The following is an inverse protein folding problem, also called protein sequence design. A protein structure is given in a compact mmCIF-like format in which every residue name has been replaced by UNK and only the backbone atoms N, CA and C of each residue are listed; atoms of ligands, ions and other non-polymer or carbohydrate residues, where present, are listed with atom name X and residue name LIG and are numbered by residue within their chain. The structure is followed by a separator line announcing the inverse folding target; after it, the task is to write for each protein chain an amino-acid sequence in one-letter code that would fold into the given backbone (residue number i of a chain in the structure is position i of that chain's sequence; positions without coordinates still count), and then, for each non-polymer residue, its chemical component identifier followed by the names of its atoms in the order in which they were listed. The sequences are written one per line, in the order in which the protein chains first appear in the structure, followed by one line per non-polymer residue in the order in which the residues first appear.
data_IF_702735553349
#
_entry.id   IF_702735553349
#
_cell.length_a   1.000
_cell.length_b   1.000
_cell.length_c   1.000
_cell.angle_alpha   90.00
_cell.angle_beta   90.00
_cell.angle_gamma   90.00
#
_symmetry.space_group_name_H-M   'P 1'
#
loop_
_entity.id
_entity.type
_entity.pdbx_description
1 polymer ?
#
# COMPACT_ATOMS: atom_id res chain seq x y z
N UNK A 1 -21.59 -36.46 -26.56
CA UNK A 1 -22.41 -35.66 -26.08
C UNK A 1 -21.88 -34.60 -24.92
N UNK A 2 -20.85 -35.18 -24.09
CA UNK A 2 -20.35 -34.37 -23.05
C UNK A 2 -19.79 -32.83 -23.60
N UNK A 3 -19.39 -33.25 -24.55
CA UNK A 3 -18.60 -31.57 -24.92
C UNK A 3 -19.43 -30.61 -25.47
N UNK A 4 -20.85 -30.87 -26.25
CA UNK A 4 -21.57 -30.16 -26.46
C UNK A 4 -22.68 -29.23 -25.65
N UNK A 5 -22.93 -30.31 -24.58
CA UNK A 5 -22.84 -30.02 -23.43
C UNK A 5 -22.48 -28.72 -22.85
N UNK A 6 -21.15 -28.71 -22.56
CA UNK A 6 -20.38 -28.10 -21.67
C UNK A 6 -20.00 -26.73 -22.59
N UNK A 7 -20.21 -26.63 -23.84
CA UNK A 7 -20.39 -25.47 -24.38
C UNK A 7 -21.70 -24.33 -24.85
N UNK A 8 -23.13 -25.55 -24.68
CA UNK A 8 -24.07 -24.98 -24.21
C UNK A 8 -23.85 -24.21 -22.74
N UNK A 9 -23.47 -24.90 -21.46
CA UNK A 9 -23.25 -24.56 -20.28
C UNK A 9 -22.58 -23.00 -20.39
N UNK A 10 -21.29 -22.93 -21.06
CA UNK A 10 -20.72 -21.83 -20.79
C UNK A 10 -21.27 -20.65 -21.09
N UNK A 11 -21.96 -20.74 -22.90
CA UNK A 11 -22.76 -19.51 -23.34
C UNK A 11 -23.60 -19.08 -22.25
N UNK A 12 -24.50 -20.33 -21.43
CA UNK A 12 -25.82 -19.92 -20.52
C UNK A 12 -24.78 -18.77 -19.49
N UNK A 13 -23.87 -19.04 -19.37
CA UNK A 13 -23.60 -18.67 -18.11
C UNK A 13 -22.63 -16.96 -18.43
N UNK A 14 -22.17 -17.38 -19.99
CA UNK A 14 -21.61 -16.25 -20.31
C UNK A 14 -22.95 -14.83 -20.15
N UNK A 15 -24.05 -15.15 -20.52
CA UNK A 15 -25.05 -14.54 -20.85
C UNK A 15 -25.74 -13.87 -19.30
N UNK A 16 -26.03 -14.90 -18.70
CA UNK A 16 -26.43 -14.69 -17.00
C UNK A 16 -25.22 -13.70 -16.29
N UNK A 17 -24.45 -14.18 -16.32
CA UNK A 17 -23.44 -12.54 -15.97
C UNK A 17 -23.10 -11.53 -16.55
N UNK A 18 -23.80 -11.45 -17.33
CA UNK A 18 -23.50 -10.31 -18.48
C UNK A 18 -25.11 -9.39 -18.18
N UNK A 19 -25.59 -10.42 -18.05
CA UNK A 19 -27.32 -9.52 -17.79
C UNK A 19 -27.24 -9.25 -16.19
N UNK A 20 -26.48 -10.15 -15.61
CA UNK A 20 -26.60 -9.62 -13.77
C UNK A 20 -25.62 -7.95 -13.70
N UNK A 21 -25.13 -7.84 -14.47
CA UNK A 21 -24.25 -6.64 -14.70
C UNK A 21 -24.99 -5.41 -15.12
N UNK A 22 -25.58 -5.90 -16.46
CA UNK A 22 -27.20 -4.53 -16.31
C UNK A 22 -28.03 -4.35 -15.40
N UNK A 23 -28.22 -5.56 -14.97
CA UNK A 23 -29.51 -4.93 -14.03
C UNK A 23 -29.39 -4.34 -12.73
N UNK A 24 -27.60 -4.77 -12.37
CA UNK A 24 -26.99 -4.10 -11.29
C UNK A 24 -26.26 -2.52 -11.51
N UNK A 25 -27.01 -2.09 -12.81
CA UNK A 25 -26.77 -0.61 -12.59
C UNK A 25 -24.88 -0.13 -13.22
N UNK A 26 -24.10 -1.36 -12.69
CA UNK A 26 -22.62 -1.19 -13.24
C UNK A 26 -22.36 -0.76 -14.98
N UNK A 27 -22.93 -0.89 -15.41
CA UNK A 27 -23.11 -0.85 -17.37
C UNK A 27 -24.67 -0.25 -17.37
N UNK A 28 -24.53 1.28 -18.04
CA UNK A 28 -25.58 1.93 -18.57
C UNK A 28 -25.07 1.39 -20.31
N UNK A 29 -25.98 1.08 -21.02
CA UNK A 29 -25.91 0.93 -22.22
C UNK A 29 -26.55 2.21 -22.77
N UNK A 30 -25.70 3.55 -23.11
CA UNK A 30 -25.68 4.28 -23.50
C UNK A 30 -25.96 4.27 -25.62
N UNK A 31 -27.09 4.21 -25.86
CA UNK A 31 -26.89 3.97 -27.76
C UNK A 31 -26.01 5.42 -28.07
N UNK A 32 -24.55 5.39 -27.68
CA UNK A 32 -24.02 6.51 -28.63
C UNK A 32 -23.87 6.15 -30.16
N UNK A 33 -24.54 7.31 -30.85
CA UNK A 33 -24.07 7.22 -32.11
C UNK A 33 -22.44 7.59 -32.11
N UNK A 34 -22.13 6.83 -32.86
CA UNK A 34 -20.52 7.11 -33.73
C UNK A 34 -19.06 7.83 -32.53
N UNK A 35 -18.16 7.50 -32.79
CA UNK A 35 -17.03 7.20 -32.84
C UNK A 35 -17.00 7.08 -31.22
N UNK A 36 -16.30 5.94 -31.24
CA UNK A 36 -15.13 4.92 -30.31
C UNK A 36 -14.29 5.94 -29.25
N UNK A 37 -14.63 5.64 -28.11
CA UNK A 37 -13.99 6.07 -26.78
C UNK A 37 -14.98 6.12 -25.68
N UNK A 38 -14.68 5.11 -24.71
CA UNK A 38 -14.85 4.73 -23.46
C UNK A 38 -14.73 5.48 -22.03
N UNK A 39 -15.45 6.70 -22.13
CA UNK A 39 -15.15 7.69 -21.11
C UNK A 39 -15.45 7.25 -19.98
N UNK A 40 -14.66 7.22 -18.87
CA UNK A 40 -15.28 6.80 -17.62
C UNK A 40 -14.74 8.19 -17.05
N UNK A 41 -15.80 9.03 -16.25
CA UNK A 41 -15.64 10.41 -15.40
C UNK A 41 -16.08 9.82 -14.60
N UNK A 42 -15.01 10.02 -13.56
CA UNK A 42 -14.71 9.86 -12.35
C UNK A 42 -15.49 11.53 -11.54
N UNK A 43 -16.11 11.98 -10.73
CA UNK A 43 -16.31 12.77 -9.94
C UNK A 43 -15.33 12.70 -8.41
N UNK A 44 -14.63 13.92 -8.33
CA UNK A 44 -13.61 14.46 -7.65
C UNK A 44 -14.08 15.40 -7.02
N UNK A 45 -14.07 14.89 -5.39
CA UNK A 45 -14.73 15.70 -4.28
C UNK A 45 -13.88 16.69 -3.60
N UNK A 46 -13.41 17.46 -3.59
CA UNK A 46 -13.19 19.00 -2.21
C UNK A 46 -11.57 19.32 -2.89
N UNK A 47 -11.90 20.32 -3.96
CA UNK A 47 -10.61 21.07 -3.86
C UNK A 47 -10.86 22.86 -3.53
N UNK A 48 -10.91 23.26 -2.10
CA UNK A 48 -10.70 24.58 -1.93
C UNK A 48 -10.04 24.79 -0.27
N UNK A 49 -8.90 25.14 -0.82
CA UNK A 49 -7.96 26.60 -0.21
C UNK A 49 -6.74 26.63 -1.23
N UNK A 50 -6.31 27.75 -0.56
CA UNK A 50 -6.00 28.95 -1.32
C UNK A 50 -4.36 29.13 -1.31
N UNK A 51 -3.84 29.18 -2.58
CA UNK A 51 -2.53 29.15 -3.12
C UNK A 51 -1.73 30.56 -2.00
N UNK A 52 -1.12 30.42 -0.93
CA UNK A 52 -0.05 31.60 -1.12
C UNK A 52 1.04 31.53 -1.14
N UNK A 53 2.13 31.91 -2.12
CA UNK A 53 3.54 32.02 -2.06
C UNK A 53 3.98 32.83 -1.15
N UNK A 54 5.23 32.55 -0.49
CA UNK A 54 6.04 33.24 0.01
C UNK A 54 7.36 32.99 -0.25
N UNK A 55 8.35 33.22 -1.10
CA UNK A 55 10.03 33.37 -1.22
C UNK A 55 10.69 33.60 -0.15
N UNK A 56 11.89 32.99 0.39
CA UNK A 56 12.92 32.87 0.53
C UNK A 56 14.15 32.35 0.75
N UNK A 57 15.12 32.53 -0.47
CA UNK A 57 16.13 31.52 -0.07
C UNK A 57 17.36 32.71 0.31
N UNK A 58 18.05 32.07 1.58
CA UNK A 58 19.40 32.59 1.51
C UNK A 58 19.67 31.11 2.65
N UNK A 59 21.43 30.84 1.93
CA UNK A 59 22.43 30.12 2.38
C UNK A 59 22.97 30.51 3.74
N UNK A 60 23.86 29.76 4.02
CA UNK A 60 25.39 29.29 4.47
C UNK A 60 25.61 28.13 4.81
N UNK A 61 26.62 27.73 4.59
CA UNK A 61 27.27 26.43 4.68
C UNK A 61 28.10 26.69 5.96
N UNK A 62 28.00 25.30 6.92
CA UNK A 62 29.01 25.51 7.66
C UNK A 62 28.99 23.76 8.01
N UNK A 63 30.15 23.05 7.49
CA UNK A 63 30.89 22.03 7.70
C UNK A 63 31.48 22.05 8.62
N UNK A 64 30.51 20.38 9.62
CA UNK A 64 31.44 20.07 11.66
C UNK A 64 30.99 19.21 11.08
N UNK A 65 32.02 18.42 10.93
CA UNK A 65 31.82 16.89 11.36
C UNK A 65 32.14 16.62 12.91
N UNK A 66 31.35 16.26 13.99
CA UNK A 66 31.63 15.39 14.80
C UNK A 66 30.28 13.87 15.69
N UNK A 67 29.82 13.11 15.21
CA UNK A 67 29.35 12.26 16.09
C UNK A 67 28.17 12.52 17.19
N UNK A 68 26.97 12.07 16.20
CA UNK A 68 25.71 12.25 17.57
C UNK A 68 25.07 10.90 17.22
N UNK A 69 25.11 9.72 17.82
CA UNK A 69 23.80 9.17 18.04
C UNK A 69 22.57 10.24 18.41
N UNK A 70 21.33 9.73 17.40
CA UNK A 70 20.05 10.38 18.47
C UNK A 70 20.08 11.65 17.33
N UNK A 71 18.72 11.51 16.42
CA UNK A 71 17.65 12.09 15.90
C UNK A 71 16.76 11.40 14.65
N UNK A 72 16.44 9.72 14.91
CA UNK A 72 15.54 9.60 14.36
C UNK A 72 14.29 9.22 14.75
N UNK A 73 13.96 10.10 16.13
CA UNK A 73 13.16 9.33 17.13
C UNK A 73 11.66 10.54 16.23
N UNK A 74 11.57 11.11 15.56
CA UNK A 74 10.43 12.09 15.03
C UNK A 74 9.87 11.70 13.98
N UNK A 75 10.69 10.56 13.16
CA UNK A 75 9.77 10.03 12.17
C UNK A 75 9.74 8.25 12.36
N UNK A 76 8.64 7.96 13.01
CA UNK A 76 8.48 6.28 13.47
C UNK A 76 8.80 5.15 11.79
N UNK A 77 9.40 5.53 11.70
CA UNK A 77 9.78 4.89 9.90
C UNK A 77 11.27 4.35 9.85
N UNK A 78 11.49 3.02 9.96
CA UNK A 78 13.01 2.71 10.31
C UNK A 78 13.60 2.51 8.52
N UNK A 79 14.70 3.37 8.38
CA UNK A 79 15.64 3.66 7.63
C UNK A 79 15.42 2.55 6.21
N UNK A 80 15.33 1.26 6.54
CA UNK A 80 15.40 0.41 5.72
C UNK A 80 13.46 0.48 5.38
N UNK A 81 13.24 0.53 5.73
CA UNK A 81 11.83 0.93 4.71
C UNK A 81 11.98 1.93 3.72
N UNK A 82 12.78 3.09 4.19
CA UNK A 82 12.92 4.45 2.89
C UNK A 82 13.72 3.44 1.62
N UNK A 83 15.02 3.30 2.32
CA UNK A 83 15.51 2.16 1.34
C UNK A 83 14.95 0.94 0.25
N UNK A 84 13.69 0.28 1.45
CA UNK A 84 13.11 -0.36 -0.10
C UNK A 84 12.01 0.15 -0.58
N UNK A 85 11.65 1.39 -0.42
CA UNK A 85 10.60 2.15 -1.38
C UNK A 85 11.31 2.55 -2.24
N UNK A 86 13.09 2.99 -2.39
CA UNK A 86 14.30 3.12 -3.29
C UNK A 86 13.97 1.99 -4.11
N UNK A 87 14.36 1.10 -3.50
CA UNK A 87 14.59 -0.06 -4.04
C UNK A 87 13.31 -0.07 -5.16
N UNK A 88 12.28 -0.07 -5.02
CA UNK A 88 11.28 -0.28 -5.55
C UNK A 88 11.17 0.91 -6.86
N UNK A 89 10.89 1.90 -6.75
CA UNK A 89 11.48 3.31 -7.71
C UNK A 89 12.00 3.28 -8.55
N UNK A 90 13.36 2.45 -8.30
CA UNK A 90 14.25 2.24 -9.22
C UNK A 90 14.22 0.75 -10.19
N UNK A 91 13.43 0.07 -9.36
CA UNK A 91 13.28 -1.29 -10.10
C UNK A 91 13.00 -0.96 -11.64
N UNK A 92 14.33 -1.82 -12.57
CA UNK A 92 13.98 -1.86 -14.10
C UNK A 92 13.29 -3.34 -14.20
N UNK A 93 12.06 -3.04 -14.02
CA UNK A 93 11.17 -4.57 -14.26
C UNK A 93 11.59 -5.05 -15.92
N UNK A 94 12.49 -6.44 -15.21
CA UNK A 94 12.37 -7.51 -16.79
C UNK A 94 11.34 -8.44 -16.60
N UNK A 95 10.62 -8.76 -17.36
CA UNK A 95 9.62 -9.96 -17.09
C UNK A 95 10.28 -11.24 -16.48
N UNK A 96 11.60 -11.36 -16.52
CA UNK A 96 11.77 -13.07 -16.75
C UNK A 96 13.05 -12.75 -14.88
N UNK A 97 12.97 -11.47 -14.05
CA UNK A 97 13.41 -11.74 -12.68
C UNK A 97 12.45 -11.71 -11.49
N UNK A 98 12.70 -12.67 -10.81
CA UNK A 98 12.69 -12.79 -9.32
C UNK A 98 12.39 -11.85 -8.49
N UNK A 99 11.59 -10.76 -7.84
CA UNK A 99 11.36 -9.65 -7.81
C UNK A 99 11.83 -9.38 -6.25
N UNK A 100 11.49 -10.78 -5.63
CA UNK A 100 11.54 -11.31 -4.11
C UNK A 100 13.03 -11.65 -4.14
N UNK A 101 13.85 -12.19 -4.84
CA UNK A 101 14.88 -13.14 -4.55
C UNK A 101 16.50 -11.89 -5.22
N UNK A 102 15.62 -10.30 -6.12
CA UNK A 102 16.15 -9.35 -5.99
C UNK A 102 16.21 -8.25 -5.04
N UNK A 103 15.48 -8.10 -4.23
CA UNK A 103 14.95 -7.50 -3.04
C UNK A 103 15.38 -8.53 -2.00
N UNK A 104 15.54 -9.34 -1.54
CA UNK A 104 16.37 -10.22 -0.94
C UNK A 104 17.92 -10.05 -0.70
N UNK A 105 18.77 -9.82 -2.38
CA UNK A 105 19.73 -9.77 -2.08
C UNK A 105 20.15 -8.23 -1.97
N UNK A 106 19.28 -7.54 -2.67
CA UNK A 106 19.77 -5.70 -2.30
C UNK A 106 19.52 -5.80 -0.56
N UNK A 107 18.56 -6.44 -0.21
CA UNK A 107 18.79 -6.01 1.71
C UNK A 107 19.68 -6.84 2.31
N UNK A 108 20.51 -8.00 1.78
CA UNK A 108 21.13 -8.82 2.50
C UNK A 108 22.73 -8.93 1.85
N UNK A 109 23.09 -8.13 0.43
CA UNK A 109 24.13 -7.99 -0.03
C UNK A 109 24.56 -6.42 0.14
N UNK A 110 23.81 -5.76 -0.23
CA UNK A 110 23.96 -3.87 -0.43
C UNK A 110 23.60 -3.74 1.06
N UNK A 111 23.22 -3.67 1.62
CA UNK A 111 22.46 -3.24 2.90
C UNK A 111 22.98 -3.40 4.40
N UNK A 112 23.44 -5.17 4.15
CA UNK A 112 23.78 -5.98 5.17
C UNK A 112 23.06 -6.00 6.54
N UNK A 113 21.31 -6.18 5.78
CA UNK A 113 20.36 -6.55 6.59
C UNK A 113 20.89 -8.25 7.00
N UNK A 114 20.31 -8.20 8.80
CA UNK A 114 20.40 -9.19 9.49
C UNK A 114 19.07 -10.56 8.58
N UNK A 115 19.30 -11.68 8.77
CA UNK A 115 18.03 -12.25 8.07
C UNK A 115 16.46 -12.46 8.50
N UNK A 116 16.69 -12.38 9.54
CA UNK A 116 15.42 -12.07 10.20
C UNK A 116 14.68 -10.41 9.93
N UNK A 117 15.32 -9.35 9.67
CA UNK A 117 15.02 -8.46 9.13
C UNK A 117 14.81 -7.97 7.79
N UNK A 118 15.57 -9.14 6.83
CA UNK A 118 14.89 -9.14 6.00
C UNK A 118 13.41 -10.38 5.52
N UNK A 119 13.47 -10.94 6.48
CA UNK A 119 12.59 -11.76 6.22
C UNK A 119 10.75 -11.16 6.69
N UNK A 120 11.09 -10.34 7.90
CA UNK A 120 10.23 -8.99 8.23
C UNK A 120 9.74 -7.93 6.67
N UNK A 121 10.59 -7.61 6.06
CA UNK A 121 10.83 -6.98 5.10
C UNK A 121 10.31 -7.45 3.84
N UNK A 122 10.23 -8.70 3.44
CA UNK A 122 9.87 -9.82 2.66
C UNK A 122 8.13 -9.76 3.38
N UNK A 123 8.10 -10.10 4.39
CA UNK A 123 6.44 -9.92 4.36
C UNK A 123 5.82 -8.51 4.78
N UNK A 124 6.03 -7.87 4.95
CA UNK A 124 6.08 -6.32 4.83
C UNK A 124 5.53 -5.60 3.28
N UNK A 125 6.46 -5.75 2.63
CA UNK A 125 6.05 -5.56 0.99
C UNK A 125 4.79 -7.03 0.15
N UNK A 126 5.69 -7.84 0.01
CA UNK A 126 4.77 -8.91 -0.84
C UNK A 126 3.80 -9.70 -0.72
N UNK A 127 3.98 -10.27 0.91
CA UNK A 127 2.44 -10.91 1.21
C UNK A 127 1.30 -10.11 1.55
N UNK A 128 0.38 -10.88 1.31
CA UNK A 128 -0.86 -10.72 1.92
C UNK A 128 -1.88 -9.74 2.86
N UNK A 129 -0.80 -10.36 4.01
CA UNK A 129 -1.50 -10.01 5.58
C UNK A 129 -0.49 -8.65 5.68
N UNK A 130 -1.07 -7.35 6.23
CA UNK A 130 -0.16 -7.22 7.29
C UNK A 130 0.19 -7.03 8.58
N UNK A 131 1.76 -6.87 8.65
CA UNK A 131 2.31 -7.38 9.88
C UNK A 131 2.37 -6.34 11.13
N UNK A 132 1.44 -5.13 10.42
CA UNK A 132 1.23 -4.43 11.42
C UNK A 132 -0.17 -4.42 12.65
N UNK A 133 -0.85 -5.29 11.67
CA UNK A 133 -2.58 -5.59 12.31
C UNK A 133 -1.99 -6.78 12.93
N UNK A 134 -1.14 -7.74 12.99
CA UNK A 134 -0.99 -9.07 13.83
C UNK A 134 -0.06 -8.76 14.86
N UNK A 135 0.28 -7.83 15.01
CA UNK A 135 1.14 -7.40 16.87
C UNK A 135 0.02 -7.19 17.44
N UNK A 136 0.56 -7.61 18.70
CA UNK A 136 0.01 -6.82 19.80
C UNK A 136 -0.06 -5.90 19.93
N UNK A 137 -1.25 -5.16 20.53
CA UNK A 137 -1.25 -3.23 21.06
C UNK A 137 -0.34 -2.90 21.50
N UNK A 138 0.11 -3.37 22.45
CA UNK A 138 0.99 -3.70 23.63
C UNK A 138 2.16 -3.03 23.36
N UNK A 139 2.67 -3.84 21.80
CA UNK A 139 4.02 -3.51 21.01
C UNK A 139 4.12 -2.42 20.66
N UNK A 140 3.08 -1.33 20.34
CA UNK A 140 3.26 -0.16 20.18
C UNK A 140 3.44 1.16 21.23
N UNK A 141 4.47 2.20 20.89
CA UNK A 141 5.08 2.58 21.89
C UNK A 141 3.55 4.04 21.99
N UNK A 142 3.06 4.38 21.03
CA UNK A 142 2.34 4.96 20.68
C UNK A 142 1.31 5.13 19.26
N UNK A 143 0.07 5.66 19.50
CA UNK A 143 -1.24 5.68 18.50
C UNK A 143 -0.31 6.17 17.17
N UNK A 144 0.11 7.18 17.66
CA UNK A 144 0.91 8.16 16.39
C UNK A 144 2.33 6.88 15.39
N UNK A 145 2.39 5.95 16.46
CA UNK A 145 3.42 5.20 15.98
C UNK A 145 2.94 4.18 15.00
N UNK A 146 1.63 3.62 16.00
CA UNK A 146 1.02 2.25 14.94
C UNK A 146 0.52 3.09 13.88
N UNK A 147 -0.01 4.20 13.72
CA UNK A 147 -0.16 4.92 12.79
C UNK A 147 0.63 4.86 11.44
N UNK A 148 1.82 5.26 11.65
CA UNK A 148 2.93 5.35 10.88
C UNK A 148 3.53 4.33 10.14
N UNK A 149 3.32 3.05 11.66
CA UNK A 149 3.84 2.31 10.69
C UNK A 149 2.55 1.18 9.70
N UNK A 150 1.92 1.47 9.97
CA UNK A 150 0.33 0.90 9.40
C UNK A 150 0.88 1.62 7.49
N UNK A 151 0.64 2.83 7.58
CA UNK A 151 0.93 3.45 6.72
C UNK A 151 2.23 3.64 5.76
N UNK A 152 3.49 2.86 6.64
CA UNK A 152 4.24 2.77 6.11
C UNK A 152 4.29 1.65 5.15
N UNK A 153 3.56 0.61 5.95
CA UNK A 153 3.50 -0.92 5.48
C UNK A 153 2.64 -0.68 4.21
N UNK A 154 1.44 0.01 4.21
CA UNK A 154 0.42 0.11 3.20
C UNK A 154 1.59 0.55 2.02
N UNK A 155 2.25 1.39 1.72
CA UNK A 155 3.54 1.66 1.05
C UNK A 155 3.71 0.63 0.39
N UNK A 156 4.80 0.08 1.33
CA UNK A 156 5.81 -1.21 1.08
C UNK A 156 5.10 -2.09 0.65
N UNK A 157 3.76 -2.30 0.46
CA UNK A 157 2.96 -3.62 -0.03
C UNK A 157 2.53 -2.77 -1.13
N UNK A 158 1.77 -1.92 -1.25
CA UNK A 158 1.52 -1.63 -2.35
C UNK A 158 2.81 -1.66 -4.20
N UNK A 159 3.90 -0.97 -3.49
CA UNK A 159 5.55 -1.08 -4.23
C UNK A 159 5.90 -2.50 -4.25
N UNK A 160 5.82 -3.03 -3.66
CA UNK A 160 5.68 -4.90 -3.95
C UNK A 160 4.67 -5.26 -4.70
N UNK A 161 3.29 -5.04 -4.71
CA UNK A 161 2.70 -5.99 -5.80
C UNK A 161 2.88 -5.31 -6.91
N UNK A 162 3.15 -3.74 -7.01
CA UNK A 162 3.22 -3.03 -8.26
C UNK A 162 4.73 -3.56 -8.92
N UNK A 163 5.35 -3.87 -8.41
CA UNK A 163 7.16 -4.53 -9.00
C UNK A 163 6.37 -5.92 -9.33
N UNK A 164 5.95 -7.26 -8.20
CA UNK A 164 5.45 -8.06 -9.17
C UNK A 164 4.35 -8.29 -10.14
N UNK A 165 3.94 -6.90 -11.22
CA UNK A 165 2.80 -6.71 -12.21
C UNK A 165 1.40 -7.35 -11.47
N UNK A 166 1.29 -7.37 -9.62
CA UNK A 166 0.28 -7.22 -9.37
C UNK A 166 -0.58 -5.79 -8.87
N UNK A 167 -2.06 -6.13 -8.74
CA UNK A 167 -2.87 -5.27 -8.17
C UNK A 167 -3.28 -5.60 -6.76
N UNK A 168 -2.70 -4.90 -5.47
CA UNK A 168 -3.73 -4.80 -4.24
C UNK A 168 -5.63 -4.52 -4.77
N UNK A 169 -6.26 -5.97 -4.10
CA UNK A 169 -7.77 -6.12 -4.36
C UNK A 169 -8.30 -4.80 -2.94
N UNK A 170 -8.46 -3.68 -3.65
CA UNK A 170 -9.15 -2.89 -3.33
C UNK A 170 -10.14 -3.10 -2.16
N UNK A 171 -11.18 -4.72 -1.97
CA UNK A 171 -11.89 -4.84 -1.37
C UNK A 171 -11.43 -5.84 -0.37
N UNK A 172 -10.21 -5.99 -0.29
CA UNK A 172 -9.06 -6.55 1.03
C UNK A 172 -8.31 -5.20 1.86
N UNK A 173 -8.16 -4.49 0.65
CA UNK A 173 -7.80 -2.88 1.10
C UNK A 173 -8.79 -2.47 2.47
N UNK A 174 -9.89 -2.19 1.52
CA UNK A 174 -11.01 -1.65 2.45
C UNK A 174 -11.17 -2.56 3.59
N UNK A 175 -11.01 -3.82 3.41
CA UNK A 175 -11.45 -4.66 4.89
C UNK A 175 -10.07 -4.13 5.99
N UNK A 176 -8.87 -4.40 5.38
CA UNK A 176 -8.07 -3.99 6.41
C UNK A 176 -7.59 -2.56 7.15
N UNK A 177 -7.82 -1.47 6.56
CA UNK A 177 -8.26 0.16 6.69
C UNK A 177 -9.25 -0.32 7.72
N UNK A 178 -10.41 -0.69 7.06
CA UNK A 178 -11.65 -0.85 8.83
C UNK A 178 -11.04 -1.72 9.35
N UNK A 179 -10.39 -2.56 9.96
CA UNK A 179 -9.67 -3.54 11.04
C UNK A 179 -8.81 -2.56 11.88
N UNK A 180 -7.37 -1.90 10.61
CA UNK A 180 -6.61 -0.23 10.93
C UNK A 180 -7.60 0.58 12.48
N UNK A 181 -8.78 0.56 11.72
CA UNK A 181 -9.38 2.01 12.26
C UNK A 181 -9.89 1.32 13.81
N UNK A 182 -10.45 -0.11 13.70
CA UNK A 182 -10.81 -0.42 15.06
C UNK A 182 -10.05 -0.42 15.80
N UNK A 183 -8.50 -0.65 15.38
CA UNK A 183 -7.42 -1.52 16.25
C UNK A 183 -6.94 -0.06 16.83
N UNK A 184 -6.73 1.46 15.87
CA UNK A 184 -6.60 2.63 16.18
C UNK A 184 -7.23 3.04 17.63
N UNK A 185 -8.51 2.63 17.50
CA UNK A 185 -9.76 2.99 18.20
C UNK A 185 -9.84 2.38 19.55
N UNK A 186 -9.11 1.55 19.77
CA UNK A 186 -9.07 0.13 21.02
C UNK A 186 -7.66 1.04 21.80
N UNK A 187 -6.54 1.09 21.26
CA UNK A 187 -5.49 1.72 20.98
C UNK A 187 -5.48 2.62 22.41
N UNK A 188 -6.13 4.03 21.48
CA UNK A 188 -6.17 5.73 21.49
C UNK A 188 -7.28 5.05 23.31
N UNK A 189 -8.28 4.24 23.33
CA UNK A 189 -9.00 4.10 24.79
C UNK A 189 -8.07 3.19 25.65
N UNK A 190 -7.50 2.27 25.17
CA UNK A 190 -6.17 1.72 26.30
C UNK A 190 -5.15 2.79 26.66
N UNK A 191 -4.64 3.47 25.67
CA UNK A 191 -3.99 4.67 26.91
C UNK A 191 -4.62 5.51 27.20
N UNK A 192 -5.58 6.35 26.97
CA UNK A 192 -6.85 6.77 27.93
C UNK A 192 -6.90 6.69 29.14
N UNK A 193 -7.39 5.14 29.40
CA UNK A 193 -7.60 4.32 30.76
C UNK A 193 -6.25 4.02 31.60
N UNK A 194 -4.61 4.01 30.99
CA UNK A 194 -3.49 4.42 31.57
C UNK A 194 -3.40 5.00 31.65
N UNK A 195 -3.62 6.64 31.60
CA UNK A 195 -3.05 7.77 32.07
C UNK A 195 -4.31 8.18 33.34
N UNK A 196 -5.41 7.65 33.63
CA UNK A 196 -6.09 7.71 34.87
C UNK A 196 -6.22 7.06 35.76
N UNK A 197 -5.44 6.14 35.70
CA UNK A 197 -4.57 5.04 37.10
C UNK A 197 -3.33 6.32 37.56
#
# INVERSE_FOLDING_TARGET
MKFIIAIILSIVISVFVLGTLIVSGIVSVGKSENNTGLTITLPIPGKDSNIVKDSNIVDENTDVNTNHEADNALTGTSPLNMLALQFFENLKVNESEDIEALFTRFLLQEHNADEKTVDLMIRKCFWKNFHTLQLPLNNFKSVKFFETEYLMEKKLKTAGFIAMGLTLNENELIKTDSQFKLLLGKMSQTIKERKIL
#
